data_IF_927333428429
#
_entry.id   IF_927333428429
#
_cell.length_a   1.000
_cell.length_b   1.000
_cell.length_c   1.000
_cell.angle_alpha   90.00
_cell.angle_beta   90.00
_cell.angle_gamma   90.00
#
_symmetry.space_group_name_H-M   'P 1'
#
loop_
_entity.id
_entity.type
_entity.pdbx_description
1 polymer ?
#
# COMPACT_ATOMS: atom_id res chain seq x y z
N UNK A 1 -38.31 -14.06 -5.29
CA UNK A 1 -36.69 -14.38 -4.25
C UNK A 1 -35.99 -14.54 -5.83
N UNK A 2 -35.30 -13.48 -6.02
CA UNK A 2 -34.35 -13.26 -7.18
C UNK A 2 -33.08 -13.93 -6.52
N UNK A 3 -32.15 -15.02 -7.18
CA UNK A 3 -31.17 -15.56 -7.16
C UNK A 3 -30.26 -14.67 -8.04
N UNK A 4 -29.24 -13.62 -6.85
CA UNK A 4 -28.13 -12.87 -7.47
C UNK A 4 -27.54 -13.94 -7.55
N UNK A 5 -27.18 -14.73 -9.12
CA UNK A 5 -25.68 -15.65 -9.38
C UNK A 5 -24.31 -14.79 -8.78
N UNK A 6 -23.70 -14.89 -8.07
CA UNK A 6 -22.70 -14.16 -7.68
C UNK A 6 -21.70 -14.80 -8.82
N UNK A 7 -20.87 -13.95 -9.77
CA UNK A 7 -19.97 -14.39 -10.84
C UNK A 7 -18.83 -14.94 -10.16
N UNK A 8 -18.50 -16.15 -10.63
CA UNK A 8 -17.10 -16.58 -10.01
C UNK A 8 -16.01 -16.16 -10.38
N UNK A 9 -15.20 -16.31 -9.27
CA UNK A 9 -13.80 -16.15 -9.43
C UNK A 9 -12.77 -14.92 -9.50
N UNK A 10 -13.55 -13.54 -9.39
CA UNK A 10 -12.27 -12.49 -8.69
C UNK A 10 -11.97 -12.77 -7.17
N UNK A 11 -10.75 -12.62 -7.44
CA UNK A 11 -9.93 -13.06 -5.48
C UNK A 11 -10.82 -11.38 -5.41
N UNK A 12 -11.14 -11.79 -3.68
CA UNK A 12 -11.58 -11.00 -2.80
C UNK A 12 -10.60 -9.43 -2.42
N UNK A 13 -10.72 -8.05 -2.87
CA UNK A 13 -10.14 -7.45 -2.03
C UNK A 13 -9.50 -7.92 -0.59
N UNK A 14 -7.92 -8.03 -0.64
CA UNK A 14 -7.25 -8.55 0.52
C UNK A 14 -6.33 -6.99 1.88
N UNK A 15 -6.81 -6.88 2.78
CA UNK A 15 -6.52 -6.31 3.60
C UNK A 15 -4.91 -6.71 4.04
N UNK A 16 -3.65 -5.73 4.06
CA UNK A 16 -2.53 -6.05 4.46
C UNK A 16 -1.93 -4.68 5.34
N UNK A 17 -1.34 -4.96 6.92
CA UNK A 17 -0.99 -6.30 7.33
C UNK A 17 -2.56 -7.06 7.91
N UNK A 18 -3.11 -8.37 7.87
CA UNK A 18 -4.23 -8.77 8.48
C UNK A 18 -4.77 -8.68 9.87
N UNK A 19 -3.93 -8.29 10.49
CA UNK A 19 -4.16 -8.28 11.77
C UNK A 19 -4.90 -6.69 12.08
N UNK A 20 -4.76 -5.84 10.99
CA UNK A 20 -5.44 -4.28 11.14
C UNK A 20 -6.76 -4.61 10.73
N UNK A 21 -7.38 -5.59 10.38
CA UNK A 21 -9.02 -6.11 9.82
C UNK A 21 -9.90 -5.23 11.37
N UNK A 22 -9.40 -5.49 12.21
CA UNK A 22 -10.20 -5.81 13.38
C UNK A 22 -10.29 -4.41 14.17
N UNK A 23 -8.93 -3.32 14.14
CA UNK A 23 -8.81 -2.13 14.84
C UNK A 23 -8.87 -1.41 13.51
N UNK A 24 -9.05 0.03 13.86
CA UNK A 24 -9.02 1.45 13.18
C UNK A 24 -7.78 1.71 13.83
N UNK A 25 -7.22 2.28 14.54
CA UNK A 25 -5.58 2.20 14.63
C UNK A 25 -5.15 1.63 15.91
N UNK A 26 -3.68 1.04 15.74
CA UNK A 26 -2.99 0.50 17.21
C UNK A 26 -2.25 1.57 17.64
N UNK A 27 -2.82 3.01 17.83
CA UNK A 27 -2.02 4.09 17.97
C UNK A 27 -1.14 4.33 16.60
N UNK A 28 -0.58 3.85 16.13
CA UNK A 28 0.57 4.30 14.49
C UNK A 28 -0.86 5.23 13.70
N UNK A 29 0.03 6.18 13.03
CA UNK A 29 -0.70 7.16 11.74
C UNK A 29 0.75 7.34 11.03
N UNK A 30 0.72 6.91 9.85
CA UNK A 30 1.44 7.19 8.61
C UNK A 30 1.25 8.46 8.20
N UNK A 31 2.49 9.49 8.14
CA UNK A 31 2.65 10.47 7.93
C UNK A 31 3.33 10.87 6.38
N UNK A 32 4.68 10.17 6.20
CA UNK A 32 4.43 9.78 4.59
C UNK A 32 3.92 8.69 4.25
N UNK A 33 3.86 8.58 2.65
CA UNK A 33 4.57 9.68 2.23
C UNK A 33 3.53 10.66 1.69
N UNK A 34 2.86 10.99 2.05
CA UNK A 34 1.51 11.94 1.47
C UNK A 34 1.49 13.27 1.82
N UNK A 35 1.92 13.39 2.85
CA UNK A 35 2.12 15.24 3.35
C UNK A 35 3.52 15.65 3.35
N UNK A 36 4.50 15.46 2.10
CA UNK A 36 5.45 15.89 2.32
C UNK A 36 6.23 14.92 0.69
N UNK A 37 6.94 15.90 0.26
CA UNK A 37 7.76 14.95 -1.11
C UNK A 37 8.71 14.02 -0.15
N UNK A 38 8.56 12.76 -0.45
CA UNK A 38 9.13 11.52 -0.16
C UNK A 38 9.69 10.57 -0.60
N UNK A 39 10.72 9.56 -0.36
CA UNK A 39 11.14 8.07 -0.96
C UNK A 39 10.41 7.23 0.05
N UNK A 40 9.48 6.28 0.16
CA UNK A 40 8.68 5.57 0.83
C UNK A 40 8.62 3.94 0.47
N UNK A 41 9.05 3.50 0.85
CA UNK A 41 9.36 2.01 0.54
C UNK A 41 8.39 1.07 2.30
N UNK A 42 7.55 -0.35 1.26
CA UNK A 42 6.70 -1.16 2.62
C UNK A 42 7.05 -2.25 2.44
N UNK A 43 7.50 -3.00 2.85
CA UNK A 43 7.64 -4.88 2.23
C UNK A 43 5.84 -5.17 3.18
N UNK A 44 5.63 -6.14 2.67
CA UNK A 44 4.50 -6.83 2.80
C UNK A 44 4.71 -8.17 2.97
N UNK A 45 5.12 -8.87 4.00
CA UNK A 45 5.20 -10.37 4.14
C UNK A 45 4.44 -11.24 3.60
N UNK A 46 5.03 -12.51 2.04
CA UNK A 46 4.21 -13.24 1.61
C UNK A 46 2.95 -14.31 2.29
N UNK A 47 3.43 -14.41 3.60
CA UNK A 47 2.74 -14.61 4.87
C UNK A 47 1.16 -13.92 4.92
N UNK A 48 1.37 -12.76 4.39
CA UNK A 48 -0.02 -12.19 4.48
C UNK A 48 -0.89 -12.20 3.54
N UNK A 49 0.03 -13.28 2.58
CA UNK A 49 -1.01 -13.08 0.86
C UNK A 49 -1.05 -15.25 0.88
N UNK A 50 -0.94 -15.59 2.08
CA UNK A 50 -1.48 -17.04 2.39
C UNK A 50 -2.48 -17.74 1.67
N UNK A 51 -3.39 -16.86 1.53
CA UNK A 51 -5.10 -17.15 0.84
C UNK A 51 -4.68 -17.27 -0.44
N UNK A 52 -4.46 -16.43 -1.08
CA UNK A 52 -3.58 -16.89 -2.97
C UNK A 52 -3.09 -17.82 -2.82
N UNK A 53 -3.60 -18.52 -3.99
CA UNK A 53 -2.69 -20.34 -4.28
C UNK A 53 -2.32 -20.20 -5.49
N UNK A 54 -2.59 -19.29 -6.30
CA UNK A 54 -1.43 -19.24 -7.55
C UNK A 54 -1.04 -17.42 -7.84
N UNK A 55 -0.78 -17.05 -8.73
CA UNK A 55 -0.36 -15.83 -9.47
C UNK A 55 -1.28 -15.25 -9.41
N UNK A 56 -1.81 -13.94 -8.95
CA UNK A 56 -2.73 -12.92 -9.43
C UNK A 56 -2.31 -11.40 -10.21
N UNK A 57 -3.27 -10.42 -10.52
CA UNK A 57 -2.88 -9.37 -10.94
C UNK A 57 -3.36 -8.48 -9.94
N UNK A 58 -2.19 -7.51 -9.08
CA UNK A 58 -3.07 -6.41 -8.39
C UNK A 58 -3.57 -4.82 -9.60
N UNK A 59 -4.06 -4.75 -9.16
CA UNK A 59 -5.01 -3.67 -10.33
C UNK A 59 -5.25 -2.18 -9.56
N UNK A 60 -5.79 -2.56 -8.05
CA UNK A 60 -6.01 -1.04 -7.24
C UNK A 60 -5.10 -1.17 -5.80
N UNK A 61 -4.89 -0.29 -5.42
CA UNK A 61 -4.10 -0.13 -3.99
C UNK A 61 -5.35 0.96 -3.32
N UNK A 62 -5.77 0.69 -1.79
CA UNK A 62 -6.47 1.64 -1.40
C UNK A 62 -5.71 1.52 0.03
N UNK A 63 -5.76 2.88 0.66
CA UNK A 63 -4.99 3.43 2.13
C UNK A 63 -6.36 3.69 2.82
N UNK A 64 -6.30 3.06 4.08
CA UNK A 64 -7.32 3.22 4.88
C UNK A 64 -7.02 4.42 5.67
N UNK A 65 -7.91 5.30 5.74
CA UNK A 65 -8.13 6.90 6.48
C UNK A 65 -7.87 6.90 7.85
N UNK A 66 -7.01 7.79 8.06
CA UNK A 66 -7.64 8.12 9.97
C UNK A 66 -8.70 8.12 10.47
N UNK A 67 -9.39 8.45 11.38
CA UNK A 67 -10.22 9.39 12.42
C UNK A 67 -9.96 10.72 12.11
N UNK A 68 -10.98 11.47 11.70
CA UNK A 68 -11.15 12.90 11.66
C UNK A 68 -9.95 13.57 10.38
N UNK A 69 -9.48 12.64 9.74
CA UNK A 69 -8.97 12.68 8.29
C UNK A 69 -10.22 13.84 7.51
N UNK A 70 -9.82 15.05 7.28
CA UNK A 70 -10.40 15.91 6.46
C UNK A 70 -9.67 15.53 5.05
N UNK A 71 -10.11 15.06 4.54
CA UNK A 71 -9.42 14.45 2.50
C UNK A 71 -10.87 14.74 2.17
N UNK A 72 -10.87 16.01 1.87
CA UNK A 72 -11.72 17.02 0.69
C UNK A 72 -10.50 17.13 -0.54
N UNK A 73 -10.05 16.86 -0.88
CA UNK A 73 -9.34 16.99 -2.15
C UNK A 73 -7.93 17.56 -2.12
N UNK A 74 -6.80 16.75 -1.29
CA UNK A 74 -5.52 17.28 -1.30
C UNK A 74 -4.71 16.27 -2.40
N UNK A 75 -4.66 17.50 -3.10
CA UNK A 75 -4.19 17.15 -4.55
C UNK A 75 -2.36 16.92 -4.41
N UNK A 76 -1.96 15.96 -4.88
CA UNK A 76 0.01 15.86 -5.16
C UNK A 76 0.29 15.77 -6.69
N UNK A 77 0.83 16.95 -7.43
CA UNK A 77 1.11 17.04 -8.44
C UNK A 77 1.25 15.66 -9.13
N UNK A 78 2.35 15.11 -8.91
CA UNK A 78 3.37 13.90 -9.50
C UNK A 78 3.76 13.21 -8.04
N UNK A 79 3.51 11.93 -7.99
CA UNK A 79 3.54 10.57 -7.48
C UNK A 79 3.79 9.28 -8.47
N UNK A 80 4.77 8.46 -7.80
CA UNK A 80 4.70 7.37 -8.48
C UNK A 80 4.41 6.16 -7.55
N UNK A 81 3.61 5.26 -8.12
CA UNK A 81 4.36 3.73 -7.07
C UNK A 81 4.39 2.73 -7.74
N UNK A 82 5.21 1.86 -7.19
CA UNK A 82 5.64 0.80 -7.89
C UNK A 82 5.66 -0.06 -6.79
N UNK A 83 5.65 -1.68 -7.70
CA UNK A 83 5.42 -2.87 -7.08
C UNK A 83 6.40 -3.69 -7.71
N UNK A 84 7.18 -4.55 -6.89
CA UNK A 84 8.46 -5.21 -7.02
C UNK A 84 8.33 -6.50 -5.90
N UNK A 85 8.82 -7.74 -6.49
CA UNK A 85 9.50 -9.17 -5.49
C UNK A 85 10.15 -8.76 -4.31
N UNK A 86 10.01 -8.71 -3.48
CA UNK A 86 11.38 -8.76 -2.27
C UNK A 86 11.61 -10.16 -1.80
N UNK A 87 12.79 -10.76 -1.97
CA UNK A 87 12.74 -12.05 -1.84
C UNK A 87 13.48 -12.87 -0.10
N UNK A 88 13.52 -11.31 0.74
CA UNK A 88 13.75 -11.46 1.89
C UNK A 88 12.32 -11.32 2.78
N UNK A 89 12.94 -11.40 4.22
CA UNK A 89 11.70 -10.83 4.87
C UNK A 89 12.00 -9.41 5.43
N UNK A 90 10.47 -9.25 5.90
CA UNK A 90 10.66 -7.60 6.42
C UNK A 90 11.59 -7.15 7.06
N UNK A 91 12.40 -8.50 8.37
CA UNK A 91 12.83 -8.20 9.37
C UNK A 91 14.50 -7.28 8.61
N UNK A 92 14.77 -8.19 7.14
CA UNK A 92 16.00 -8.16 6.22
C UNK A 92 15.92 -6.48 5.63
N UNK A 93 14.67 -5.63 5.48
CA UNK A 93 14.70 -4.85 4.85
C UNK A 93 16.16 -3.62 5.54
N UNK A 94 16.43 -3.13 4.03
CA UNK A 94 17.48 -2.02 4.38
C UNK A 94 17.21 -0.74 3.94
N UNK A 95 17.80 -0.38 5.01
CA UNK A 95 18.10 1.56 4.78
C UNK A 95 18.16 1.88 3.27
N UNK A 96 19.22 1.00 2.51
CA UNK A 96 19.50 1.60 1.39
C UNK A 96 18.25 1.07 0.40
N UNK A 97 17.68 2.01 -0.56
CA UNK A 97 16.19 1.58 -1.07
C UNK A 97 16.46 0.65 -2.08
N UNK A 98 17.74 1.12 -2.88
CA UNK A 98 17.59 0.56 -4.27
C UNK A 98 18.19 -0.92 -4.02
N UNK A 99 18.60 -1.16 -2.57
CA UNK A 99 18.95 -2.50 -2.43
C UNK A 99 17.39 -3.77 -1.81
N UNK A 100 16.65 -3.26 -1.74
CA UNK A 100 15.28 -3.68 -1.74
C UNK A 100 14.38 -3.61 -2.88
N UNK A 101 14.73 -3.17 -3.82
CA UNK A 101 13.91 -3.32 -4.88
C UNK A 101 14.16 -4.82 -5.72
N UNK A 102 12.75 -5.21 -5.91
CA UNK A 102 12.89 -6.70 -7.05
C UNK A 102 13.27 -6.49 -9.00
N UNK A 103 13.78 -7.38 -8.87
CA UNK A 103 14.18 -7.59 -10.57
C UNK A 103 13.22 -7.77 -11.77
N UNK A 104 11.99 -7.62 -11.28
CA UNK A 104 10.63 -7.66 -11.61
C UNK A 104 9.65 -5.87 -10.99
N UNK A 105 10.82 -5.24 -11.12
CA UNK A 105 9.71 -3.67 -10.51
C UNK A 105 8.97 -3.33 -11.87
N UNK A 106 7.93 -3.07 -11.66
CA UNK A 106 7.21 -2.11 -12.24
C UNK A 106 6.60 -0.82 -11.41
N UNK A 107 6.41 0.50 -12.50
CA UNK A 107 5.84 1.62 -12.28
C UNK A 107 4.16 1.20 -12.55
N UNK A 108 3.52 1.12 -11.59
CA UNK A 108 2.17 0.54 -11.64
C UNK A 108 1.37 1.69 -11.64
N UNK A 109 1.67 2.71 -11.43
CA UNK A 109 1.01 4.14 -11.57
C UNK A 109 2.21 5.58 -11.35
N UNK A 110 1.53 6.55 -12.03
CA UNK A 110 2.69 7.28 -12.31
C UNK A 110 0.95 8.87 -12.57
N UNK A 111 1.92 10.07 -12.29
CA UNK A 111 0.83 11.27 -11.99
C UNK A 111 0.40 12.09 -11.07
N UNK A 112 -0.28 12.78 -11.51
CA UNK A 112 -0.84 13.62 -10.39
C UNK A 112 -2.03 12.49 -9.72
N UNK A 113 -2.18 12.54 -8.50
CA UNK A 113 -3.13 11.86 -7.13
C UNK A 113 -4.06 12.74 -6.59
N UNK A 114 -5.06 12.89 -6.25
CA UNK A 114 -5.92 13.67 -5.74
C UNK A 114 -6.43 12.71 -4.34
N UNK A 115 -5.93 12.46 -3.32
CA UNK A 115 -6.21 11.81 -2.15
C UNK A 115 -7.81 12.25 -1.49
N UNK A 116 -8.26 11.41 -0.93
CA UNK A 116 -10.14 11.70 -0.82
C UNK A 116 -10.51 10.56 -0.26
N UNK A 117 -11.44 10.85 0.89
CA UNK A 117 -12.51 9.79 1.18
C UNK A 117 -13.86 10.34 1.83
N UNK A 118 -14.64 8.90 1.86
CA UNK A 118 -15.85 8.80 2.10
C UNK A 118 -16.45 9.08 3.62
N UNK A 119 -15.03 8.28 4.48
CA UNK A 119 -15.00 8.15 6.00
C UNK A 119 -16.04 7.35 6.08
N UNK A 120 -16.27 6.19 5.35
CA UNK A 120 -17.37 4.91 5.78
C UNK A 120 -16.98 4.11 6.23
N UNK A 121 -17.60 3.51 7.50
CA UNK A 121 -16.92 2.42 8.08
C UNK A 121 -17.34 1.08 7.66
N UNK A 122 -16.55 0.31 7.76
CA UNK A 122 -16.80 -1.19 7.40
C UNK A 122 -17.87 -1.55 8.05
N UNK A 123 -17.88 -3.06 8.08
CA UNK A 123 -19.13 -4.16 8.67
C UNK A 123 -17.67 -4.50 10.22
N UNK A 124 -17.85 -3.29 11.31
CA UNK A 124 -17.17 -3.20 12.66
C UNK A 124 -17.00 -1.81 12.68
N UNK A 125 -15.82 -1.78 13.67
CA UNK A 125 -15.51 -0.58 14.16
C UNK A 125 -14.51 0.28 13.02
N UNK A 126 -13.87 -0.40 11.98
CA UNK A 126 -13.37 -0.03 11.28
C UNK A 126 -13.56 1.18 10.27
N UNK A 127 -13.06 1.86 9.96
CA UNK A 127 -12.96 2.74 8.24
C UNK A 127 -12.99 2.11 7.01
N UNK A 128 -13.48 2.15 5.97
CA UNK A 128 -13.14 1.03 4.62
C UNK A 128 -11.59 2.09 3.73
N UNK A 129 -10.62 1.23 3.46
CA UNK A 129 -9.89 1.75 2.90
C UNK A 129 -10.53 2.58 0.89
N UNK A 130 -10.55 3.43 1.40
CA UNK A 130 -11.31 4.21 0.03
C UNK A 130 -10.41 5.89 -0.23
N UNK A 131 -8.71 5.41 -0.22
CA UNK A 131 -8.28 6.23 -0.62
C UNK A 131 -7.37 5.54 -1.80
N UNK A 132 -8.08 5.75 -2.60
CA UNK A 132 -7.95 4.72 -4.04
C UNK A 132 -6.81 5.00 -4.65
N UNK A 133 -5.85 4.44 -5.36
CA UNK A 133 -4.85 4.67 -6.34
C UNK A 133 -4.97 2.98 -7.61
N UNK A 134 -6.12 3.62 -8.44
CA UNK A 134 -6.02 2.66 -9.89
C UNK A 134 -4.52 2.14 -10.54
N UNK A 135 -4.35 1.11 -10.70
CA UNK A 135 -3.37 1.02 -11.26
C UNK A 135 -3.27 1.12 -13.06
N UNK A 136 -2.77 1.74 -13.41
CA UNK A 136 -2.26 2.23 -14.79
C UNK A 136 -1.80 0.80 -15.73
N UNK A 137 -1.13 0.47 -14.49
CA UNK A 137 -0.25 -1.07 -15.14
C UNK A 137 -0.32 -1.89 -14.10
N UNK A 138 -1.41 -2.82 -14.40
CA UNK A 138 -1.55 -4.32 -13.28
C UNK A 138 -0.33 -4.84 -12.64
N UNK A 139 0.19 -4.75 -11.68
CA UNK A 139 1.15 -5.74 -11.92
C UNK A 139 0.96 -7.35 -10.88
N UNK A 140 1.80 -8.33 -11.51
CA UNK A 140 1.55 -9.92 -11.66
C UNK A 140 2.10 -10.32 -10.24
N UNK A 141 1.40 -10.26 -8.88
CA UNK A 141 2.17 -11.02 -7.76
C UNK A 141 2.07 -12.22 -7.79
N UNK A 142 2.86 -13.10 -7.34
CA UNK A 142 3.03 -14.48 -6.96
C UNK A 142 3.91 -14.71 -5.16
N UNK A 143 3.08 -14.91 -4.63
CA UNK A 143 3.52 -14.91 -3.29
C UNK A 143 4.34 -15.88 -2.71
N UNK A 144 4.29 -17.31 -3.66
CA UNK A 144 5.39 -18.19 -4.08
C UNK A 144 6.72 -17.81 -4.04
N UNK A 145 6.88 -16.46 -5.00
CA UNK A 145 8.19 -15.78 -5.29
C UNK A 145 9.07 -15.23 -4.11
N UNK A 146 8.02 -14.63 -3.35
CA UNK A 146 8.34 -13.62 -2.09
C UNK A 146 7.94 -12.46 -1.84
N UNK A 147 7.72 -11.59 -0.75
CA UNK A 147 6.94 -10.76 -0.32
C UNK A 147 6.74 -9.62 -0.92
N UNK A 148 5.80 -8.88 -0.94
CA UNK A 148 5.48 -7.63 -1.59
C UNK A 148 6.21 -6.48 -1.67
N UNK A 149 7.00 -5.73 -1.92
CA UNK A 149 7.36 -4.30 -2.00
C UNK A 149 6.36 -3.25 -2.85
N UNK A 150 6.18 -2.11 -2.02
CA UNK A 150 5.49 -1.50 -2.49
C UNK A 150 6.38 0.25 -2.10
N UNK A 151 7.34 0.60 -3.38
CA UNK A 151 7.77 1.84 -3.23
C UNK A 151 6.54 2.97 -3.35
N UNK A 152 6.96 4.30 -2.82
CA UNK A 152 5.99 5.25 -3.42
C UNK A 152 7.13 6.71 -3.05
N UNK A 153 6.91 7.33 -4.22
CA UNK A 153 7.98 8.35 -4.42
C UNK A 153 6.85 9.51 -4.94
N UNK A 154 6.67 10.30 -3.65
CA UNK A 154 6.06 11.57 -3.44
C UNK A 154 6.72 12.98 -3.90
N UNK A 155 6.80 13.38 -5.21
CA UNK A 155 7.44 14.40 -5.94
C UNK A 155 6.63 16.07 -5.86
N UNK A 156 5.48 15.77 -5.30
CA UNK A 156 4.46 16.90 -4.91
C UNK A 156 4.23 17.23 -3.84
N UNK A 157 3.25 18.09 -3.52
CA UNK A 157 2.26 18.83 -2.75
C UNK A 157 2.93 19.67 -1.68
N UNK A 158 2.88 20.85 -1.33
CA UNK A 158 2.96 21.42 0.07
C UNK A 158 2.85 20.59 1.25
N UNK A 159 3.02 21.26 2.36
CA UNK A 159 2.87 20.63 3.24
C UNK A 159 1.43 20.57 4.22
N UNK A 160 0.89 19.70 3.37
CA UNK A 160 -0.56 18.84 4.07
C UNK A 160 -0.58 17.90 4.96
N UNK A 161 -1.22 18.58 6.16
CA UNK A 161 -2.02 17.37 7.50
C UNK A 161 -2.30 15.76 6.40
N UNK A 162 -2.14 15.27 5.49
CA UNK A 162 -2.46 14.18 5.51
C UNK A 162 -1.89 12.80 6.30
N UNK A 163 -2.82 12.21 6.78
CA UNK A 163 -2.25 11.12 7.33
C UNK A 163 -3.30 9.92 7.19
N UNK A 164 -2.55 8.65 6.95
CA UNK A 164 -3.16 7.97 6.69
C UNK A 164 -3.28 6.21 7.78
N UNK A 165 -4.02 5.36 8.20
CA UNK A 165 -4.01 4.99 9.30
C UNK A 165 -2.20 3.81 8.96
N UNK A 166 -1.46 3.96 10.34
CA UNK A 166 -0.99 2.67 10.50
C UNK A 166 -1.08 1.08 11.04
N UNK A 167 -0.66 0.28 11.02
CA UNK A 167 -0.56 -0.90 11.41
C UNK A 167 1.02 -1.20 12.28
N UNK A 168 1.63 -1.61 13.05
CA UNK A 168 2.41 -1.98 14.10
C UNK A 168 2.72 -4.00 13.66
N UNK A 169 2.87 -4.61 13.00
CA UNK A 169 2.58 -5.77 12.45
C UNK A 169 4.37 -6.15 12.28
N UNK A 170 4.55 -7.79 12.85
CA UNK A 170 5.85 -8.21 12.37
C UNK A 170 6.26 -8.40 10.48
N UNK A 171 4.82 -8.59 10.21
CA UNK A 171 5.02 -9.20 8.82
C UNK A 171 5.20 -7.48 7.73
N UNK A 172 5.01 -6.57 8.32
CA UNK A 172 5.31 -5.58 7.73
C UNK A 172 6.81 -4.40 8.43
N UNK A 173 7.20 -4.18 7.52
CA UNK A 173 8.20 -2.72 7.63
C UNK A 173 8.71 -1.86 6.59
N UNK A 174 8.72 -0.51 7.19
CA UNK A 174 9.22 0.46 6.37
C UNK A 174 10.48 1.01 6.36
N UNK A 175 10.88 1.61 5.17
CA UNK A 175 11.99 2.73 4.85
C UNK A 175 11.30 3.27 4.61
N UNK A 176 11.61 4.83 4.99
CA UNK A 176 11.53 6.15 4.45
C UNK A 176 12.36 7.35 3.97
N UNK A 177 12.37 8.14 3.68
CA UNK A 177 13.05 9.55 3.59
C UNK A 177 12.23 10.78 3.21
N UNK A 178 12.06 11.63 3.94
CA UNK A 178 11.02 12.62 3.86
C UNK A 178 11.89 13.80 3.48
N UNK A 179 11.27 14.62 2.33
CA UNK A 179 11.77 16.36 1.64
C UNK A 179 13.33 15.24 0.46
N UNK A 180 12.87 14.18 0.59
CA UNK A 180 13.86 13.42 -0.72
C UNK A 180 13.59 12.30 -1.30
N UNK A 181 12.86 12.78 -2.67
CA UNK A 181 11.73 11.75 -3.57
C UNK A 181 12.98 10.70 -3.95
N UNK A 182 13.87 11.01 -4.25
CA UNK A 182 15.26 10.53 -4.80
C UNK A 182 15.66 10.24 -4.20
N UNK A 183 15.99 9.63 -2.50
CA UNK A 183 17.15 9.43 -1.90
C UNK A 183 18.14 8.11 -2.12
N UNK A 184 19.18 8.56 -2.46
CA UNK A 184 20.07 7.41 -3.10
C UNK A 184 20.91 6.57 -1.91
N UNK A 185 21.00 7.66 -0.66
CA UNK A 185 21.28 6.72 0.43
C UNK A 185 20.47 6.47 1.61
N UNK A 186 20.72 6.15 2.29
CA UNK A 186 20.29 5.13 4.09
C UNK A 186 18.86 6.12 3.82
N UNK A 187 17.49 5.45 4.32
CA UNK A 187 16.40 6.20 5.11
C UNK A 187 16.15 5.91 6.47
N UNK A 188 15.27 6.02 7.05
CA UNK A 188 14.77 5.46 8.49
C UNK A 188 13.91 4.56 8.20
N UNK A 189 14.27 3.18 8.83
CA UNK A 189 14.01 1.85 8.83
C UNK A 189 12.59 2.25 9.98
N UNK A 190 11.35 1.92 10.31
CA UNK A 190 10.39 1.38 11.19
C UNK A 190 9.62 0.65 11.27
N UNK A 191 9.08 -0.37 12.26
CA UNK A 191 8.07 -1.29 12.31
C UNK A 191 6.97 -0.43 11.88
N UNK A 192 6.26 -1.84 11.24
CA UNK A 192 4.90 -1.36 10.70
C UNK A 192 4.87 -0.47 9.87
N UNK A 193 3.68 -0.05 9.03
CA UNK A 193 3.39 0.56 8.10
C UNK A 193 2.04 0.56 7.67
N UNK A 194 1.88 1.62 6.77
CA UNK A 194 0.49 1.87 6.24
C UNK A 194 -0.53 0.65 6.21
N UNK A 195 -1.64 0.95 6.19
CA UNK A 195 -2.71 -0.44 6.26
C UNK A 195 -3.22 0.10 4.49
N UNK A 196 -3.22 -1.51 4.32
CA UNK A 196 -3.29 -0.85 2.26
C UNK A 196 -4.42 -2.20 2.34
N UNK A 197 -5.69 -1.85 1.67
CA UNK A 197 -5.95 -2.70 0.53
C UNK A 197 -6.24 -3.28 -0.82
N UNK A 198 -5.57 -4.42 -1.20
CA UNK A 198 -5.05 -4.84 -2.67
C UNK A 198 -6.64 -5.35 -3.23
N UNK A 199 -6.78 -4.79 -4.82
CA UNK A 199 -7.87 -5.52 -5.69
C UNK A 199 -6.73 -6.17 -6.51
N UNK A 200 -7.53 -7.54 -6.83
CA UNK A 200 -6.77 -8.13 -7.57
C UNK A 200 -8.05 -8.69 -8.78
N UNK A 201 -7.32 -9.12 -9.76
CA UNK A 201 -8.10 -10.04 -11.04
C UNK A 201 -7.19 -11.21 -11.34
N UNK A 202 -7.62 -11.80 -11.83
CA UNK A 202 -7.05 -13.13 -12.13
C UNK A 202 -6.48 -12.82 -13.18
N UNK A 203 -5.57 -13.68 -12.90
CA UNK A 203 -4.33 -13.62 -14.80
C UNK A 203 -4.95 -14.89 -15.44
N UNK A 204 -5.27 -13.85 -16.79
CA UNK A 204 -5.98 -15.05 -17.77
C UNK A 204 -4.50 -16.00 -18.34
N UNK A 205 -5.39 -17.18 -18.80
CA UNK A 205 -4.74 -18.04 -18.84
C UNK A 205 -4.43 -17.84 -20.53
#
# INVERSE_FOLDING_TARGET
MRFVFLSPADPQPLLVPQTAATFQTDGKMQTAPFNVPSRYQQVYDKSEFAALKTPVRITELAFRPVEDQQAQGHKIERIQFRLSTFKQSPAELSTIFDKNVGRDEVVVFEGPLTLRTRMRRSRGSTLQCDIAVPLSKPFVYNPAEGSLLLEIRNFGGANATFYVNGCDAPTTRIVYADAIPNRVGAGIIQNGGMVTQLTFASVAK
#
